data_IF_304026222378
#
_entry.id   IF_304026222378
#
_cell.length_a   1.000
_cell.length_b   1.000
_cell.length_c   1.000
_cell.angle_alpha   90.00
_cell.angle_beta   90.00
_cell.angle_gamma   90.00
#
_symmetry.space_group_name_H-M   'P 1'
#
loop_
_entity.id
_entity.type
_entity.pdbx_description
1 polymer ?
#
# COMPACT_ATOMS: atom_id res chain seq x y z
N UNK A 1 24.13 -51.17 32.20
CA UNK A 1 23.13 -49.64 32.35
C UNK A 1 23.54 -49.15 31.03
N UNK A 2 22.69 -49.18 29.73
CA UNK A 2 23.20 -48.88 28.54
C UNK A 2 22.87 -47.37 28.26
N UNK A 3 24.00 -46.74 27.08
CA UNK A 3 23.62 -45.18 26.78
C UNK A 3 22.24 -45.55 25.82
N UNK A 4 21.23 -45.26 26.52
CA UNK A 4 19.70 -44.86 25.75
C UNK A 4 19.64 -42.95 24.98
N UNK A 5 20.89 -42.53 25.72
CA UNK A 5 20.69 -41.12 25.29
C UNK A 5 21.31 -40.40 23.91
N UNK A 6 22.19 -41.07 23.20
CA UNK A 6 22.94 -40.87 21.67
C UNK A 6 22.82 -41.06 20.68
N UNK A 7 21.49 -40.74 20.17
CA UNK A 7 21.34 -40.83 18.42
C UNK A 7 19.89 -40.29 18.29
N UNK A 8 19.68 -39.17 18.40
CA UNK A 8 18.16 -38.50 17.89
C UNK A 8 18.84 -38.30 16.60
N UNK A 9 17.43 -38.63 15.61
CA UNK A 9 18.05 -38.82 14.24
C UNK A 9 18.36 -36.96 13.70
N UNK A 10 18.21 -36.17 14.83
CA UNK A 10 18.88 -34.61 14.27
C UNK A 10 20.00 -34.48 14.55
N UNK A 11 20.99 -35.61 15.19
CA UNK A 11 21.65 -35.41 15.92
C UNK A 11 22.83 -35.75 14.58
N UNK A 12 22.26 -36.30 13.53
CA UNK A 12 22.95 -36.96 12.69
C UNK A 12 23.74 -36.11 11.29
N UNK A 13 22.50 -35.43 10.51
CA UNK A 13 23.16 -34.75 9.82
C UNK A 13 21.69 -32.90 9.44
N UNK A 14 20.69 -33.43 9.61
CA UNK A 14 20.00 -32.22 9.34
C UNK A 14 20.53 -30.88 10.56
N UNK A 15 20.81 -31.38 11.44
CA UNK A 15 20.45 -30.65 12.81
C UNK A 15 22.14 -29.80 12.38
N UNK A 16 23.10 -31.00 12.07
CA UNK A 16 24.66 -29.99 12.23
C UNK A 16 24.42 -29.33 10.44
N UNK A 17 23.40 -29.32 9.51
CA UNK A 17 23.54 -28.19 8.57
C UNK A 17 22.74 -27.31 9.32
N UNK A 18 21.51 -27.26 9.89
CA UNK A 18 20.66 -26.03 10.57
C UNK A 18 22.14 -25.42 11.53
N UNK A 19 22.63 -26.18 11.97
CA UNK A 19 23.44 -25.44 12.73
C UNK A 19 24.84 -24.38 12.18
N UNK A 20 25.24 -25.52 11.09
CA UNK A 20 25.92 -24.37 9.69
C UNK A 20 25.16 -23.38 9.44
N UNK A 21 24.04 -23.27 8.95
CA UNK A 21 23.21 -22.44 8.73
C UNK A 21 23.29 -21.38 9.74
N UNK A 22 22.75 -21.22 10.60
CA UNK A 22 22.18 -20.61 11.98
C UNK A 22 24.12 -20.23 12.27
N UNK A 23 25.03 -20.68 12.45
CA UNK A 23 26.33 -19.79 13.16
C UNK A 23 27.20 -19.30 11.70
N UNK A 24 26.18 -19.35 10.08
CA UNK A 24 26.51 -18.31 9.05
C UNK A 24 26.26 -17.09 9.35
N UNK A 25 27.51 -16.45 9.33
CA UNK A 25 26.79 -14.75 8.89
C UNK A 25 26.44 -14.12 8.19
N UNK A 26 26.69 -14.93 6.58
CA UNK A 26 25.55 -14.77 5.86
C UNK A 26 24.10 -15.10 5.80
N UNK A 27 23.54 -15.76 6.64
CA UNK A 27 22.34 -15.92 7.36
C UNK A 27 21.53 -14.92 8.18
N UNK A 28 22.81 -14.71 9.18
CA UNK A 28 22.70 -13.35 9.85
C UNK A 28 22.24 -12.08 9.11
N UNK A 29 23.18 -11.73 7.99
CA UNK A 29 23.37 -10.80 7.23
C UNK A 29 22.04 -10.31 5.83
N UNK A 30 21.22 -11.78 5.82
CA UNK A 30 19.64 -11.90 5.46
C UNK A 30 18.78 -11.22 6.20
N UNK A 31 19.01 -12.28 7.40
CA UNK A 31 17.86 -11.83 8.68
C UNK A 31 18.02 -10.17 8.78
N UNK A 32 18.66 -9.92 8.75
CA UNK A 32 18.99 -8.22 9.44
C UNK A 32 18.57 -7.46 8.28
N UNK A 33 18.58 -7.96 7.00
CA UNK A 33 17.80 -7.29 5.60
C UNK A 33 16.55 -7.71 5.55
N UNK A 34 16.25 -8.39 5.88
CA UNK A 34 14.54 -9.03 6.26
C UNK A 34 13.66 -8.05 7.16
N UNK A 35 14.50 -7.87 8.04
CA UNK A 35 14.05 -7.60 9.22
C UNK A 35 14.06 -5.65 8.91
N UNK A 36 15.08 -5.44 8.19
CA UNK A 36 14.81 -4.01 7.33
C UNK A 36 14.22 -3.53 6.32
N UNK A 37 13.23 -4.54 5.98
CA UNK A 37 12.28 -4.46 4.54
C UNK A 37 10.97 -4.93 5.40
N UNK A 38 10.53 -5.57 6.25
CA UNK A 38 9.48 -5.88 7.06
C UNK A 38 9.28 -4.80 8.18
N UNK A 39 10.14 -4.21 8.70
CA UNK A 39 10.10 -3.23 9.76
C UNK A 39 9.10 -1.69 8.87
N UNK A 40 9.33 -1.30 8.17
CA UNK A 40 8.79 0.52 7.90
C UNK A 40 7.13 -0.54 7.34
N UNK A 41 7.43 -1.78 6.70
CA UNK A 41 5.57 -2.44 6.24
C UNK A 41 4.73 -2.53 7.35
N UNK A 42 5.60 -3.06 8.63
CA UNK A 42 5.02 -3.03 9.60
C UNK A 42 4.20 -1.79 9.88
N UNK A 43 5.13 -0.95 10.61
CA UNK A 43 4.47 0.23 10.94
C UNK A 43 3.57 0.83 10.01
N UNK A 44 3.45 0.44 8.23
CA UNK A 44 2.42 0.73 8.04
C UNK A 44 0.93 0.14 8.02
N UNK A 45 1.16 -1.19 8.62
CA UNK A 45 -0.07 -1.95 8.75
C UNK A 45 -0.41 -1.12 10.40
N UNK A 46 0.58 -0.67 11.50
CA UNK A 46 -0.05 -0.01 12.40
C UNK A 46 -0.59 0.99 12.39
N UNK A 47 -0.60 1.47 11.29
CA UNK A 47 -1.06 3.07 11.05
C UNK A 47 -2.56 2.36 10.60
N UNK A 48 -2.51 1.75 9.48
CA UNK A 48 -4.30 1.44 8.93
C UNK A 48 -4.74 0.68 10.40
N UNK A 49 -4.16 -0.37 11.09
CA UNK A 49 -5.07 -0.97 12.20
C UNK A 49 -5.24 -0.16 13.65
N UNK A 50 -4.83 0.85 13.41
CA UNK A 50 -4.78 1.93 14.47
C UNK A 50 -6.36 2.32 14.99
N UNK A 51 -6.85 2.13 16.32
CA UNK A 51 -8.38 2.76 16.67
C UNK A 51 -8.58 4.48 16.02
N UNK A 52 -7.69 4.83 15.96
CA UNK A 52 -7.72 6.29 15.87
C UNK A 52 -7.46 6.42 13.83
N UNK A 53 -8.66 6.28 13.91
CA UNK A 53 -9.33 6.59 12.20
C UNK A 53 -7.46 7.47 11.63
N UNK A 54 -7.10 6.71 10.73
CA UNK A 54 -5.63 7.18 10.04
C UNK A 54 -6.48 8.06 9.02
N UNK A 55 -5.19 9.16 8.93
CA UNK A 55 -6.01 9.76 7.47
C UNK A 55 -5.32 9.05 6.34
N UNK A 56 -6.14 8.61 5.73
CA UNK A 56 -5.64 8.07 4.01
C UNK A 56 -4.12 8.65 3.37
N UNK A 57 -3.89 9.82 3.94
CA UNK A 57 -2.46 10.50 3.13
C UNK A 57 -1.34 9.99 4.03
N UNK A 58 -1.26 10.05 5.53
CA UNK A 58 -0.49 9.39 6.17
C UNK A 58 -0.14 8.01 5.82
N UNK A 59 -1.31 7.28 5.80
CA UNK A 59 -1.02 5.82 5.06
C UNK A 59 -0.14 5.78 4.35
N UNK A 60 -0.33 6.55 3.13
CA UNK A 60 -0.09 6.52 1.48
C UNK A 60 1.58 6.89 1.76
N UNK A 61 1.68 8.28 2.88
CA UNK A 61 2.66 8.78 2.76
C UNK A 61 4.08 7.65 3.34
N UNK A 62 3.32 6.92 4.69
CA UNK A 62 3.78 6.14 5.24
C UNK A 62 4.63 4.98 4.24
N UNK A 63 3.94 4.27 3.60
CA UNK A 63 3.84 3.47 2.69
C UNK A 63 4.70 3.76 1.25
N UNK A 64 5.05 4.91 0.58
CA UNK A 64 5.99 5.52 -0.10
C UNK A 64 7.39 5.50 0.14
N UNK A 65 7.56 6.06 1.63
CA UNK A 65 8.25 6.14 2.61
C UNK A 65 9.10 4.41 2.69
N UNK A 66 7.86 3.55 2.88
CA UNK A 66 8.47 1.61 3.55
C UNK A 66 9.07 1.33 1.63
N UNK A 67 8.11 1.82 0.67
CA UNK A 67 8.86 1.38 -0.81
C UNK A 67 10.12 2.16 -0.87
N UNK A 68 10.61 3.52 -0.66
CA UNK A 68 11.75 3.82 -0.79
C UNK A 68 12.70 3.08 -0.06
N UNK A 69 12.84 2.77 1.25
CA UNK A 69 13.55 2.19 2.28
C UNK A 69 14.09 0.75 1.35
N UNK A 70 12.68 0.02 0.98
CA UNK A 70 13.28 -1.34 0.39
C UNK A 70 13.94 -1.68 -0.65
N UNK A 71 13.77 -0.42 -1.91
CA UNK A 71 14.68 -0.01 -2.97
C UNK A 71 16.24 0.17 -2.60
N UNK A 72 16.50 0.62 -1.71
CA UNK A 72 17.90 0.82 -0.63
C UNK A 72 18.30 -0.22 -0.15
N UNK A 73 17.35 -0.89 1.08
CA UNK A 73 18.11 -2.10 1.33
C UNK A 73 18.24 -3.45 0.63
N UNK A 74 17.62 -3.13 -0.80
CA UNK A 74 17.35 -4.67 -1.38
C UNK A 74 17.25 -4.19 -3.06
N UNK A 75 18.09 -3.53 -3.67
CA UNK A 75 18.28 -2.72 -4.72
C UNK A 75 18.40 -3.58 -6.15
N UNK A 76 18.31 -5.16 -5.75
CA UNK A 76 18.36 -6.31 -6.80
C UNK A 76 17.40 -6.77 -7.24
N UNK A 77 16.89 -6.99 -6.02
CA UNK A 77 15.25 -7.99 -5.86
C UNK A 77 14.30 -6.80 -5.36
N UNK A 78 14.08 -5.77 -4.97
CA UNK A 78 13.03 -4.74 -4.29
C UNK A 78 12.20 -5.07 -5.11
N UNK A 79 11.86 -5.36 -6.31
CA UNK A 79 10.77 -5.58 -7.31
C UNK A 79 9.89 -6.70 -6.70
N UNK A 80 10.79 -8.07 -6.53
CA UNK A 80 9.77 -8.97 -5.91
C UNK A 80 9.13 -8.68 -4.98
N UNK A 81 9.47 -7.67 -3.47
CA UNK A 81 8.97 -7.63 -2.55
C UNK A 81 7.61 -6.31 -2.88
N UNK A 82 8.22 -5.41 -3.84
CA UNK A 82 7.55 -3.99 -4.26
C UNK A 82 6.35 -4.34 -4.86
N UNK A 83 6.15 -5.38 -6.34
CA UNK A 83 5.29 -6.49 -6.35
C UNK A 83 4.30 -6.42 -5.69
N UNK A 84 4.70 -7.83 -4.83
CA UNK A 84 3.22 -8.04 -3.91
C UNK A 84 2.64 -6.88 -3.15
N UNK A 85 3.48 -6.08 -2.75
CA UNK A 85 2.90 -4.57 -1.91
C UNK A 85 2.15 -3.98 -2.73
N UNK A 86 2.14 -3.57 -4.03
CA UNK A 86 1.37 -2.91 -4.77
C UNK A 86 -0.14 -4.05 -5.49
N UNK A 87 0.59 -5.25 -5.58
CA UNK A 87 -0.75 -6.01 -5.84
C UNK A 87 -2.08 -5.88 -4.97
N UNK A 88 -1.12 -5.99 -3.56
CA UNK A 88 -2.04 -6.08 -2.28
C UNK A 88 -3.03 -4.32 -2.10
N UNK A 89 -1.81 -3.69 -2.34
CA UNK A 89 -2.50 -2.24 -2.43
C UNK A 89 -3.85 -2.02 -3.34
N UNK A 90 -3.14 -2.33 -4.92
CA UNK A 90 -4.38 -2.52 -5.67
C UNK A 90 -5.88 -2.92 -5.23
N UNK A 91 -5.37 -4.27 -4.56
CA UNK A 91 -6.88 -5.14 -4.34
C UNK A 91 -7.53 -4.63 -3.04
N UNK A 92 -6.63 -3.94 -2.49
CA UNK A 92 -7.56 -3.09 -0.30
C UNK A 92 -7.41 -2.06 -0.76
N UNK A 93 -6.48 -1.33 -1.56
CA UNK A 93 -6.61 0.56 -0.46
C UNK A 93 -6.82 1.46 -2.01
N UNK A 94 -6.76 0.46 -2.94
CA UNK A 94 -6.18 1.35 -4.73
C UNK A 94 -7.77 2.39 -5.17
N UNK A 95 -8.64 3.12 -4.63
CA UNK A 95 -9.56 4.18 -5.13
C UNK A 95 -9.13 5.13 -5.64
N UNK A 96 -9.91 5.85 -6.05
CA UNK A 96 -9.34 7.22 -6.75
C UNK A 96 -10.00 8.12 -5.74
N UNK A 97 -10.69 8.11 -5.10
CA UNK A 97 -10.41 8.74 -3.85
C UNK A 97 -10.03 8.66 -2.70
N UNK A 98 -8.98 7.66 -2.48
CA UNK A 98 -7.93 7.59 -1.41
C UNK A 98 -6.19 8.69 -2.43
N UNK A 99 -6.49 8.56 -3.32
CA UNK A 99 -5.00 9.03 -4.57
C UNK A 99 -5.55 10.72 -4.49
N UNK A 100 -6.71 10.87 -4.53
CA UNK A 100 -6.85 12.52 -3.92
C UNK A 100 -7.09 12.76 -2.52
N UNK A 101 -7.77 11.91 -1.71
CA UNK A 101 -6.99 12.54 -0.16
C UNK A 101 -5.41 12.72 0.13
N UNK A 102 -5.29 11.76 -0.65
CA UNK A 102 -3.08 12.32 0.09
C UNK A 102 -3.46 13.11 -1.20
N UNK A 103 -3.55 13.06 -2.20
CA UNK A 103 -2.93 14.72 -3.17
C UNK A 103 -3.56 15.69 -2.19
N UNK A 104 -4.72 15.92 -1.47
CA UNK A 104 -4.90 17.45 -1.02
C UNK A 104 -5.00 17.49 0.61
N UNK A 105 -3.69 16.56 1.29
CA UNK A 105 -3.74 16.24 2.32
C UNK A 105 -2.41 17.30 2.52
N UNK A 106 -2.76 18.63 3.52
CA UNK A 106 -1.96 20.06 4.03
C UNK A 106 -0.25 19.59 3.86
N UNK A 107 -0.06 18.55 5.22
CA UNK A 107 1.02 18.13 5.50
C UNK A 107 2.06 17.53 4.22
N UNK A 108 1.60 17.20 3.34
CA UNK A 108 2.12 16.98 2.14
C UNK A 108 2.02 17.41 0.66
N UNK A 109 1.38 18.19 0.72
CA UNK A 109 0.99 18.67 -0.95
C UNK A 109 1.48 20.32 0.10
N UNK A 110 1.06 20.88 1.11
CA UNK A 110 1.75 22.39 1.38
C UNK A 110 2.73 22.39 2.09
N UNK A 111 3.68 21.34 1.82
CA UNK A 111 5.19 21.91 2.35
C UNK A 111 5.95 22.94 1.30
N UNK A 112 5.79 24.44 1.67
CA UNK A 112 6.28 25.79 1.27
C UNK A 112 7.89 24.90 0.23
N UNK A 113 7.58 25.60 -1.01
CA UNK A 113 8.65 25.12 -2.02
C UNK A 113 8.11 24.35 -2.62
N UNK A 114 7.61 24.07 -4.06
CA UNK A 114 7.61 23.37 -5.12
C UNK A 114 7.11 24.32 -6.21
N UNK A 115 8.17 24.91 -7.14
CA UNK A 115 7.67 25.80 -8.22
C UNK A 115 6.87 24.87 -9.20
N UNK A 116 5.52 25.24 -9.66
CA UNK A 116 4.89 25.38 -10.95
C UNK A 116 5.68 24.17 -11.88
N UNK A 117 5.17 23.21 -11.87
CA UNK A 117 5.11 22.32 -13.13
C UNK A 117 3.75 22.05 -13.78
N UNK A 118 3.68 23.01 -14.66
CA UNK A 118 2.62 23.33 -15.33
C UNK A 118 1.58 21.97 -15.61
N UNK A 119 2.03 20.76 -16.09
CA UNK A 119 1.80 19.37 -16.90
C UNK A 119 1.06 18.55 -16.03
N UNK A 120 1.55 18.46 -14.48
CA UNK A 120 0.87 17.48 -13.47
C UNK A 120 -0.52 18.02 -13.21
N UNK A 121 -0.51 19.25 -12.81
CA UNK A 121 -1.56 20.36 -12.35
C UNK A 121 -3.03 20.44 -13.80
N UNK A 122 -2.47 20.38 -14.67
CA UNK A 122 -3.24 20.22 -15.93
C UNK A 122 -3.81 18.67 -16.27
N UNK A 123 -3.03 17.96 -15.89
CA UNK A 123 -3.54 16.20 -16.20
C UNK A 123 -4.61 15.95 -15.02
N UNK A 124 -4.28 16.57 -13.84
CA UNK A 124 -4.86 16.52 -13.08
C UNK A 124 -6.39 17.35 -12.89
N UNK A 125 -6.31 18.03 -13.40
CA UNK A 125 -7.74 19.59 -13.44
C UNK A 125 -8.29 18.82 -14.34
N UNK A 126 -7.74 18.00 -15.85
CA UNK A 126 -8.51 17.63 -16.95
C UNK A 126 -8.81 16.42 -16.83
N UNK A 127 -8.42 15.23 -15.60
CA UNK A 127 -9.24 14.17 -15.21
C UNK A 127 -10.01 14.57 -14.29
N UNK A 128 -10.05 15.51 -13.50
CA UNK A 128 -11.18 16.18 -12.75
C UNK A 128 -12.46 16.53 -13.08
N UNK A 129 -11.89 17.40 -14.60
CA UNK A 129 -13.32 17.48 -15.12
C UNK A 129 -14.08 16.71 -16.09
N UNK A 130 -13.29 15.83 -16.44
CA UNK A 130 -13.36 14.70 -17.13
C UNK A 130 -14.55 13.99 -16.28
N UNK A 131 -14.70 13.79 -14.93
CA UNK A 131 -15.25 12.58 -14.21
C UNK A 131 -16.43 13.25 -13.91
N UNK A 132 -15.98 14.57 -13.13
CA UNK A 132 -17.34 15.73 -12.80
C UNK A 132 -18.28 15.57 -13.83
N UNK A 133 -18.05 15.37 -15.22
CA UNK A 133 -19.01 15.85 -16.21
C UNK A 133 -19.78 14.04 -16.61
N UNK A 134 -19.24 13.49 -16.44
CA UNK A 134 -19.83 12.10 -16.81
C UNK A 134 -20.59 11.99 -15.38
N UNK A 135 -20.08 12.23 -14.01
CA UNK A 135 -20.92 12.05 -13.00
C UNK A 135 -22.40 12.73 -13.17
N UNK A 136 -21.98 14.22 -13.76
CA UNK A 136 -23.25 15.25 -13.80
C UNK A 136 -24.01 14.46 -14.90
N UNK A 137 -23.89 13.97 -16.01
CA UNK A 137 -24.37 14.04 -17.20
C UNK A 137 -25.35 12.27 -16.54
N UNK A 138 -24.63 11.44 -15.96
CA UNK A 138 -25.32 10.27 -15.60
C UNK A 138 -26.81 10.85 -14.49
N UNK A 139 -26.41 11.72 -13.54
CA UNK A 139 -26.96 12.32 -12.56
C UNK A 139 -28.36 12.84 -13.21
N UNK A 140 -27.94 13.56 -14.65
CA UNK A 140 -28.85 14.80 -15.05
C UNK A 140 -29.85 13.42 -15.83
N UNK A 141 -29.53 12.75 -16.13
CA UNK A 141 -29.79 11.40 -17.28
C UNK A 141 -30.87 10.31 -16.04
N UNK A 142 -30.69 10.10 -14.56
CA UNK A 142 -31.36 10.08 -14.10
C UNK A 142 -32.98 10.50 -13.63
N UNK A 143 -32.02 11.71 -13.47
CA UNK A 143 -33.39 12.97 -12.95
C UNK A 143 -34.37 13.52 -14.01
N UNK A 144 -33.99 12.89 -15.21
CA UNK A 144 -34.71 12.66 -16.63
C UNK A 144 -36.08 11.92 -16.97
N UNK A 145 -35.44 10.55 -16.10
CA UNK A 145 -35.87 9.63 -16.70
C UNK A 145 -36.80 8.66 -16.32
N UNK A 146 -37.69 9.53 -15.50
CA UNK A 146 -39.08 9.19 -15.16
C UNK A 146 -39.90 10.42 -15.51
N UNK A 147 -41.44 9.91 -16.60
CA UNK A 147 -42.30 11.14 -16.53
C UNK A 147 -42.67 11.12 -15.40
N UNK A 148 -43.45 12.73 -15.35
CA UNK A 148 -44.29 12.78 -14.38
C UNK A 148 -45.51 12.64 -14.60
N UNK A 149 -46.20 11.66 -13.49
CA UNK A 149 -47.42 10.75 -14.05
C UNK A 149 -48.37 11.84 -13.84
N UNK A 150 -49.01 12.09 -14.78
CA UNK A 150 -49.96 13.47 -14.90
C UNK A 150 -51.20 13.37 -13.83
N UNK A 151 -51.76 13.65 -13.67
CA UNK A 151 -52.50 14.09 -12.69
C UNK A 151 -54.17 14.45 -13.62
N UNK A 152 -54.78 13.29 -14.41
CA UNK A 152 -56.12 14.02 -15.01
C UNK A 152 -57.06 14.38 -14.21
N UNK A 153 -57.81 15.73 -13.93
CA UNK A 153 -59.27 15.55 -13.04
C UNK A 153 -60.02 15.05 -13.95
N UNK A 154 -61.36 14.67 -12.60
CA UNK A 154 -62.52 14.24 -12.97
C UNK A 154 -63.57 15.22 -14.13
N UNK A 155 -64.20 14.05 -14.84
CA UNK A 155 -65.30 14.44 -15.71
C UNK A 155 -66.68 15.56 -14.77
#
# INVERSE_FOLDING_TARGET
>A
MSDIGMQSTFARSDGKEVEGIINSTNFWDWVFKLVQIIEPLYEVLRVVDGDRRPSIGLVYAKLEAAKKNIRKVFPRYAHLVLDVVQDRWDRQMSRDLHKAAYYLHPAYHYTYELAYEDDLTAALLTRYEATYQILLSYWLSQRFAHPVRENRPPS
#
